data_IF_607383449084
#
_entry.id   IF_607383449084
#
_cell.length_a   1.000
_cell.length_b   1.000
_cell.length_c   1.000
_cell.angle_alpha   90.00
_cell.angle_beta   90.00
_cell.angle_gamma   90.00
#
_symmetry.space_group_name_H-M   'P 1'
#
loop_
_entity.id
_entity.type
_entity.pdbx_description
1 polymer ?
#
# COMPACT_ATOMS: atom_id res chain seq x y z
N UNK A 1 -34.78 47.65 4.44
CA UNK A 1 -34.62 47.76 3.12
C UNK A 1 -33.48 47.15 2.31
N UNK A 2 -33.43 46.67 1.90
CA UNK A 2 -32.55 45.63 0.89
C UNK A 2 -31.36 47.05 0.05
N UNK A 3 -30.01 46.38 0.22
CA UNK A 3 -29.72 45.77 -1.14
C UNK A 3 -27.93 45.79 -1.23
N UNK A 4 -27.97 44.49 -1.87
CA UNK A 4 -26.47 44.15 -2.37
C UNK A 4 -25.94 42.65 -1.64
N UNK A 5 -26.76 41.82 -1.52
CA UNK A 5 -26.33 39.88 -2.30
C UNK A 5 -25.29 40.73 -3.82
N UNK A 6 -24.42 40.04 -3.72
CA UNK A 6 -23.81 39.50 -5.20
C UNK A 6 -22.15 39.28 -4.95
N UNK A 7 -21.57 38.73 -5.54
CA UNK A 7 -20.55 37.67 -5.80
C UNK A 7 -20.26 36.41 -4.61
N UNK A 8 -20.75 35.27 -4.78
CA UNK A 8 -20.69 34.67 -5.93
C UNK A 8 -19.16 34.38 -6.88
N UNK A 9 -18.23 33.39 -6.17
CA UNK A 9 -16.99 32.88 -6.44
C UNK A 9 -17.36 31.65 -5.67
N UNK A 10 -18.23 30.81 -6.79
CA UNK A 10 -17.93 29.36 -6.82
C UNK A 10 -16.59 29.07 -7.27
N UNK A 11 -15.39 28.82 -6.32
CA UNK A 11 -14.31 28.03 -6.87
C UNK A 11 -14.94 26.81 -7.47
N UNK A 12 -14.52 26.70 -8.94
CA UNK A 12 -14.85 25.24 -9.76
C UNK A 12 -13.92 24.51 -8.67
N UNK A 13 -14.34 23.25 -8.39
CA UNK A 13 -13.47 22.02 -7.37
C UNK A 13 -13.41 21.53 -8.82
N UNK A 14 -12.01 21.64 -9.17
CA UNK A 14 -11.16 20.94 -9.73
C UNK A 14 -11.29 19.60 -9.55
N UNK A 15 -12.13 18.32 -9.52
CA UNK A 15 -11.78 17.44 -9.04
C UNK A 15 -11.67 15.92 -10.55
N UNK A 16 -11.01 16.96 -11.27
CA UNK A 16 -10.72 16.36 -12.42
C UNK A 16 -9.01 15.87 -12.85
N UNK A 17 -8.22 15.97 -12.06
CA UNK A 17 -7.15 15.49 -12.89
C UNK A 17 -6.63 13.96 -12.54
N UNK A 18 -7.24 13.31 -11.24
CA UNK A 18 -6.93 12.09 -11.32
C UNK A 18 -7.51 10.93 -12.63
N UNK A 19 -8.36 11.15 -12.68
CA UNK A 19 -9.62 10.76 -14.14
C UNK A 19 -8.96 10.83 -15.10
N UNK A 20 -8.91 12.51 -15.73
CA UNK A 20 -7.96 12.70 -16.60
C UNK A 20 -6.61 12.19 -17.12
N UNK A 21 -5.77 12.26 -16.02
CA UNK A 21 -4.49 11.76 -16.15
C UNK A 21 -4.83 10.76 -16.34
N UNK A 22 -5.45 9.19 -15.64
CA UNK A 22 -5.54 7.78 -16.29
C UNK A 22 -6.35 8.29 -17.89
N UNK A 23 -7.35 8.73 -17.84
CA UNK A 23 -7.48 8.71 -19.19
C UNK A 23 -6.24 9.28 -20.39
N UNK A 24 -5.85 10.03 -20.17
CA UNK A 24 -4.71 10.24 -20.87
C UNK A 24 -3.52 9.28 -20.62
N UNK A 25 -3.01 8.62 -19.77
CA UNK A 25 -2.10 7.71 -19.55
C UNK A 25 -2.51 6.75 -20.80
N UNK A 26 -3.75 6.30 -20.81
CA UNK A 26 -5.08 5.01 -21.32
C UNK A 26 -4.32 5.40 -23.07
N UNK A 27 -5.00 6.10 -22.97
CA UNK A 27 -4.90 7.26 -25.02
C UNK A 27 -3.48 7.43 -25.22
N UNK A 28 -2.17 7.69 -24.25
CA UNK A 28 -1.13 7.53 -24.82
C UNK A 28 -0.43 6.05 -24.84
N UNK A 29 -1.09 5.46 -24.39
CA UNK A 29 -1.06 4.18 -24.76
C UNK A 29 -1.32 3.19 -25.76
N UNK A 30 -2.63 3.58 -26.14
CA UNK A 30 -3.29 3.05 -27.17
C UNK A 30 -2.82 3.45 -28.32
N UNK A 31 -1.60 5.04 -28.15
CA UNK A 31 -1.68 5.59 -29.21
C UNK A 31 0.02 5.13 -29.51
N UNK A 32 0.98 4.66 -28.71
CA UNK A 32 1.88 4.17 -29.10
C UNK A 32 1.96 2.92 -29.46
N UNK A 33 0.54 1.81 -28.98
CA UNK A 33 0.72 0.77 -29.52
C UNK A 33 0.21 0.69 -31.03
N UNK A 34 -0.95 1.75 -31.43
CA UNK A 34 -0.98 1.78 -32.68
C UNK A 34 0.07 2.29 -33.29
N UNK A 35 1.21 3.16 -33.05
CA UNK A 35 2.51 3.29 -33.86
C UNK A 35 3.72 2.33 -33.68
N UNK A 36 3.29 1.63 -32.57
CA UNK A 36 4.25 0.18 -33.15
C UNK A 36 3.36 -0.68 -33.97
N UNK A 37 1.95 -0.81 -33.79
CA UNK A 37 1.68 -1.37 -34.76
C UNK A 37 2.06 -1.05 -36.59
N UNK A 38 1.56 0.21 -36.67
CA UNK A 38 1.84 1.02 -38.08
C UNK A 38 3.38 1.06 -38.10
N UNK A 39 4.49 0.90 -37.54
CA UNK A 39 5.72 0.89 -37.94
C UNK A 39 6.28 -0.23 -38.32
N UNK A 40 5.64 -1.31 -37.14
CA UNK A 40 5.88 -2.77 -37.61
C UNK A 40 4.96 -3.43 -38.60
N UNK A 41 3.82 -2.45 -39.26
CA UNK A 41 3.45 -2.68 -40.99
C UNK A 41 4.31 -2.33 -41.95
N UNK A 42 5.04 -1.32 -41.39
CA UNK A 42 6.14 -0.59 -42.42
C UNK A 42 6.89 -1.28 -43.00
N UNK A 43 7.37 -2.19 -42.07
CA UNK A 43 8.49 -3.29 -41.90
C UNK A 43 8.08 -4.66 -43.01
N UNK A 44 6.83 -5.12 -42.66
CA UNK A 44 5.78 -5.77 -43.40
C UNK A 44 6.03 -5.79 -44.67
N UNK A 45 5.79 -4.08 -44.89
CA UNK A 45 5.03 -3.99 -46.27
C UNK A 45 6.50 -3.18 -47.56
N UNK A 46 7.44 -3.09 -46.75
CA UNK A 46 8.81 -2.60 -47.70
C UNK A 46 9.79 -3.99 -47.39
N UNK A 47 9.48 -4.98 -47.05
CA UNK A 47 10.44 -6.42 -46.80
C UNK A 47 9.84 -7.49 -48.48
N UNK A 48 10.03 -6.59 -49.53
CA UNK A 48 9.86 -6.88 -50.82
C UNK A 48 11.65 -6.87 -51.26
N UNK A 49 11.98 -7.89 -51.21
CA UNK A 49 13.33 -8.24 -52.06
C UNK A 49 14.41 -7.99 -51.03
N UNK A 50 15.16 -9.16 -50.42
CA UNK A 50 16.60 -9.88 -50.20
C UNK A 50 16.20 -10.42 -49.41
N UNK A 51 16.17 -11.73 -49.25
CA UNK A 51 17.37 -11.89 -49.89
C UNK A 51 18.01 -13.62 -48.96
N UNK A 52 17.11 -14.32 -49.38
CA UNK A 52 17.51 -15.74 -48.09
C UNK A 52 19.10 -16.53 -47.90
N UNK A 53 19.65 -16.17 -46.62
CA UNK A 53 20.60 -16.87 -45.94
C UNK A 53 20.29 -16.84 -44.71
N UNK A 54 20.22 -18.29 -44.44
CA UNK A 54 20.81 -19.36 -43.13
C UNK A 54 20.68 -18.63 -42.28
N UNK A 55 20.08 -19.20 -41.06
CA UNK A 55 20.22 -19.66 -39.85
C UNK A 55 20.99 -18.53 -38.46
N UNK A 56 20.15 -17.93 -38.26
CA UNK A 56 20.18 -17.23 -36.50
C UNK A 56 19.34 -16.55 -36.36
N UNK A 57 18.32 -17.34 -34.89
CA UNK A 57 17.61 -16.33 -34.07
C UNK A 57 17.90 -14.99 -33.41
N UNK A 58 18.62 -14.04 -35.04
CA UNK A 58 18.87 -12.55 -34.58
C UNK A 58 17.95 -12.10 -34.12
N UNK A 59 17.44 -12.03 -32.38
CA UNK A 59 16.91 -10.64 -32.01
C UNK A 59 17.14 -9.75 -32.85
N UNK A 60 17.03 -8.32 -33.40
CA UNK A 60 17.16 -7.50 -34.04
C UNK A 60 17.49 -6.61 -32.40
N UNK A 61 18.91 -6.18 -32.33
CA UNK A 61 19.29 -5.66 -31.59
C UNK A 61 18.08 -4.08 -30.29
N UNK A 62 17.43 -4.05 -31.64
CA UNK A 62 16.63 -2.69 -31.21
C UNK A 62 15.49 -3.26 -30.55
N UNK A 63 15.22 -4.74 -30.80
CA UNK A 63 14.08 -5.24 -29.72
C UNK A 63 14.26 -5.44 -28.03
N UNK A 64 15.72 -5.78 -27.67
CA UNK A 64 15.94 -5.82 -26.29
C UNK A 64 16.37 -4.64 -25.81
N UNK A 65 16.91 -3.34 -26.52
CA UNK A 65 17.02 -2.14 -25.90
C UNK A 65 15.41 -1.69 -25.44
N UNK A 66 14.10 -2.43 -26.68
CA UNK A 66 12.92 -1.71 -26.30
C UNK A 66 12.12 -2.44 -25.04
N UNK A 67 13.06 -3.74 -24.94
CA UNK A 67 11.96 -4.40 -23.32
C UNK A 67 13.16 -3.77 -22.24
N UNK A 68 14.50 -3.38 -22.27
CA UNK A 68 14.95 -2.84 -21.22
C UNK A 68 14.05 -1.38 -20.76
N UNK A 69 13.69 -0.99 -22.04
CA UNK A 69 13.32 0.81 -21.57
C UNK A 69 12.31 0.76 -21.28
N UNK A 70 11.11 -0.27 -21.23
CA UNK A 70 10.13 -0.73 -20.86
C UNK A 70 9.94 -0.97 -19.58
N UNK A 71 11.03 -1.88 -19.07
CA UNK A 71 11.36 -2.65 -17.98
C UNK A 71 11.96 -1.38 -16.74
N UNK A 72 12.73 -0.38 -17.46
CA UNK A 72 13.57 0.77 -16.60
C UNK A 72 12.04 1.72 -15.93
N UNK A 73 11.20 2.06 -17.08
CA UNK A 73 10.33 2.62 -17.21
C UNK A 73 9.27 2.31 -16.09
N UNK A 74 8.84 0.63 -16.46
CA UNK A 74 7.66 0.76 -15.29
C UNK A 74 8.49 0.56 -13.66
N UNK A 75 9.79 0.37 -13.47
CA UNK A 75 10.28 0.43 -12.49
C UNK A 75 10.52 1.73 -11.86
N UNK A 76 10.48 2.96 -12.67
CA UNK A 76 10.58 3.85 -12.08
C UNK A 76 9.38 4.60 -11.57
N UNK A 77 8.20 3.86 -12.07
CA UNK A 77 6.78 4.53 -12.29
C UNK A 77 6.31 3.48 -10.91
N UNK A 78 7.05 2.36 -10.58
CA UNK A 78 6.70 1.22 -9.16
C UNK A 78 7.25 2.22 -8.56
N UNK A 79 8.78 2.55 -8.86
CA UNK A 79 9.17 3.49 -7.36
C UNK A 79 8.47 4.98 -7.10
N UNK A 80 7.99 5.50 -8.12
CA UNK A 80 7.13 6.63 -7.48
C UNK A 80 5.86 6.56 -7.14
N UNK A 81 5.62 5.45 -7.09
CA UNK A 81 3.81 4.79 -7.02
C UNK A 81 4.32 4.36 -5.32
N UNK A 82 5.14 3.59 -4.69
CA UNK A 82 5.76 3.04 -3.87
C UNK A 82 6.05 4.51 -2.99
N UNK A 83 7.38 5.39 -3.49
CA UNK A 83 7.37 6.44 -2.77
C UNK A 83 6.54 8.03 -2.73
N UNK A 84 5.10 7.35 -3.19
CA UNK A 84 3.76 8.53 -2.94
C UNK A 84 3.82 8.62 -1.44
N UNK A 85 4.21 9.56 -0.86
CA UNK A 85 4.31 9.59 0.86
C UNK A 85 2.21 10.05 0.16
N UNK A 86 1.63 9.14 1.45
CA UNK A 86 -0.03 9.47 1.28
C UNK A 86 0.15 10.88 1.58
N UNK A 87 -0.11 11.18 0.52
CA UNK A 87 -1.26 13.05 0.39
C UNK A 87 -2.31 12.71 1.50
N UNK A 88 -1.53 12.67 2.98
CA UNK A 88 -3.28 12.93 3.81
C UNK A 88 -2.98 14.80 2.87
N UNK A 89 -4.44 14.69 2.62
CA UNK A 89 -5.39 15.58 1.92
C UNK A 89 -5.34 16.51 3.09
N UNK A 90 -4.71 17.53 2.43
CA UNK A 90 -3.95 18.53 3.48
C UNK A 90 -5.33 19.69 3.27
N UNK A 91 -6.45 19.46 4.03
CA UNK A 91 -7.55 20.75 4.09
C UNK A 91 -6.68 21.91 4.49
N UNK A 92 -7.04 22.93 3.49
CA UNK A 92 -6.38 24.00 3.75
C UNK A 92 -6.02 24.58 5.68
N UNK A 93 -4.80 25.33 5.46
CA UNK A 93 -4.32 24.94 7.09
C UNK A 93 -5.48 26.05 7.31
N UNK A 94 -6.03 25.62 8.14
CA UNK A 94 -6.98 26.84 9.63
C UNK A 94 -6.27 27.76 9.85
N UNK A 95 -6.85 28.92 9.96
CA UNK A 95 -5.99 30.01 10.42
C UNK A 95 -6.06 29.67 11.82
N UNK A 96 -5.33 30.92 12.83
CA UNK A 96 -4.35 30.61 13.74
C UNK A 96 -4.70 30.21 15.02
N UNK A 97 -6.27 30.19 15.46
CA UNK A 97 -7.07 29.55 16.45
C UNK A 97 -8.04 28.78 16.27
N UNK A 98 -8.36 27.90 15.31
CA UNK A 98 -9.00 26.68 15.30
C UNK A 98 -8.73 25.14 15.35
N UNK A 99 -8.45 24.17 16.54
CA UNK A 99 -8.36 23.52 16.74
C UNK A 99 -8.94 22.39 15.66
N UNK A 100 -8.06 21.48 14.58
CA UNK A 100 -8.81 20.33 13.98
C UNK A 100 -9.99 19.39 14.33
N UNK A 101 -11.31 19.65 14.48
CA UNK A 101 -11.77 19.07 15.21
C UNK A 101 -11.94 17.57 14.14
N UNK A 102 -11.66 17.67 13.15
CA UNK A 102 -11.95 16.35 12.16
C UNK A 102 -10.53 15.24 12.38
N UNK A 103 -9.82 15.75 12.34
CA UNK A 103 -8.73 14.65 12.56
C UNK A 103 -8.67 13.85 13.92
N UNK A 104 -8.94 14.41 15.09
CA UNK A 104 -9.17 14.03 16.43
C UNK A 104 -10.42 13.17 16.38
N UNK A 105 -11.98 13.26 15.67
CA UNK A 105 -12.81 12.69 15.90
C UNK A 105 -12.24 11.42 15.00
N UNK A 106 -11.83 11.03 13.39
CA UNK A 106 -11.97 9.98 12.67
C UNK A 106 -10.22 8.97 13.41
N UNK A 107 -9.08 9.77 14.25
CA UNK A 107 -8.31 9.06 15.36
C UNK A 107 -8.81 8.28 16.16
N UNK A 108 -9.76 8.95 17.30
CA UNK A 108 -10.45 8.28 18.33
C UNK A 108 -11.48 7.18 18.11
N UNK A 109 -12.25 7.72 16.95
CA UNK A 109 -13.10 6.23 16.76
C UNK A 109 -12.50 5.35 15.85
N UNK A 110 -11.45 5.77 15.79
CA UNK A 110 -10.61 4.54 14.99
C UNK A 110 -10.30 3.22 16.01
N UNK A 111 -9.12 3.67 17.42
CA UNK A 111 -8.40 4.08 18.30
C UNK A 111 -9.92 3.17 19.44
N UNK A 112 -10.85 3.39 19.53
CA UNK A 112 -12.08 3.07 19.77
C UNK A 112 -12.53 1.31 19.96
N UNK A 113 -13.21 1.43 18.53
CA UNK A 113 -13.24 0.42 17.87
C UNK A 113 -12.03 -1.00 17.89
N UNK A 114 -10.83 -0.14 18.08
CA UNK A 114 -9.37 -1.58 17.71
C UNK A 114 -9.50 -1.85 19.40
N UNK A 115 -9.60 -0.87 20.49
CA UNK A 115 -9.86 -1.21 22.14
C UNK A 115 -10.71 -2.49 22.07
N UNK A 116 -12.02 -2.19 21.81
CA UNK A 116 -12.96 -2.96 21.91
C UNK A 116 -12.77 -4.59 21.44
N UNK A 117 -12.34 -4.71 20.21
CA UNK A 117 -11.74 -5.90 19.64
C UNK A 117 -11.01 -6.41 20.61
N UNK A 118 -10.08 -5.63 21.11
CA UNK A 118 -8.86 -5.93 22.00
C UNK A 118 -9.46 -6.75 22.96
N UNK A 119 -10.91 -6.19 23.74
CA UNK A 119 -11.51 -6.79 25.02
C UNK A 119 -12.10 -8.28 24.36
N UNK A 120 -12.95 -7.95 23.32
CA UNK A 120 -13.57 -9.31 23.27
C UNK A 120 -12.18 -10.27 22.98
N UNK A 121 -11.21 -10.11 22.24
CA UNK A 121 -10.25 -11.26 22.25
C UNK A 121 -9.20 -11.60 23.57
N UNK A 122 -9.14 -10.88 24.43
CA UNK A 122 -8.92 -11.13 25.95
C UNK A 122 -9.88 -12.22 26.63
N UNK A 123 -11.19 -12.09 25.97
CA UNK A 123 -11.81 -12.69 26.78
C UNK A 123 -12.30 -14.09 26.46
N UNK A 124 -11.99 -14.09 25.33
CA UNK A 124 -12.17 -15.41 24.28
C UNK A 124 -10.76 -16.21 24.68
N UNK A 125 -9.77 -15.67 25.09
CA UNK A 125 -8.87 -16.64 25.06
C UNK A 125 -8.19 -16.80 26.59
N UNK A 126 -7.35 -18.53 26.88
CA UNK A 126 -7.07 -18.76 27.97
C UNK A 126 -6.18 -18.39 28.85
N UNK A 127 -5.88 -18.90 30.19
CA UNK A 127 -4.76 -18.27 31.04
C UNK A 127 -3.38 -17.55 30.37
N UNK A 128 -3.45 -18.25 30.09
CA UNK A 128 -1.78 -18.04 29.47
C UNK A 128 -1.32 -17.44 28.26
N UNK A 129 -2.11 -17.27 27.37
CA UNK A 129 -2.61 -16.73 25.92
C UNK A 129 -3.07 -15.52 26.79
N UNK A 130 -3.78 -15.39 27.37
CA UNK A 130 -4.47 -13.69 27.32
C UNK A 130 -3.18 -12.93 28.14
N UNK A 131 -2.55 -13.73 29.11
CA UNK A 131 -1.26 -12.77 29.46
C UNK A 131 -0.58 -12.34 28.15
N UNK A 132 -0.25 -13.22 27.79
CA UNK A 132 0.65 -13.23 26.08
C UNK A 132 -0.08 -11.86 25.44
N UNK A 133 -1.30 -12.34 25.15
CA UNK A 133 -1.86 -11.31 24.27
C UNK A 133 -2.10 -10.14 24.82
N UNK A 134 -2.40 -9.98 26.16
CA UNK A 134 -2.34 -8.55 26.96
C UNK A 134 -0.93 -7.65 27.04
N UNK A 135 0.02 -8.57 26.77
CA UNK A 135 1.69 -7.79 26.50
C UNK A 135 1.66 -7.46 25.63
N UNK A 136 1.09 -7.67 24.46
CA UNK A 136 1.15 -7.51 22.86
C UNK A 136 0.35 -6.34 22.94
N UNK A 137 -0.42 -6.02 23.43
CA UNK A 137 -1.67 -4.93 23.55
C UNK A 137 -0.87 -3.62 24.11
N UNK A 138 -0.41 -4.25 25.13
CA UNK A 138 0.13 -3.34 26.49
C UNK A 138 1.67 -2.43 25.50
N UNK A 139 2.00 -3.47 24.75
CA UNK A 139 3.07 -3.12 23.83
C UNK A 139 2.74 -2.40 22.33
N UNK A 140 1.72 -1.58 22.69
CA UNK A 140 0.75 -1.02 21.23
C UNK A 140 0.76 -1.60 20.13
N UNK A 141 0.46 -3.06 19.91
CA UNK A 141 -0.17 -4.61 19.23
C UNK A 141 0.48 -4.60 18.06
N UNK A 142 2.24 -4.30 18.39
CA UNK A 142 3.48 -4.45 17.74
C UNK A 142 4.77 -4.81 18.86
N UNK A 143 5.16 -6.13 18.94
CA UNK A 143 6.61 -6.54 19.94
C UNK A 143 7.36 -7.37 19.27
N UNK A 144 8.51 -7.59 19.13
CA UNK A 144 9.67 -8.23 19.16
C UNK A 144 9.62 -9.43 19.78
N UNK A 145 9.69 -10.66 19.45
CA UNK A 145 9.59 -11.91 20.05
C UNK A 145 10.97 -12.00 20.64
N UNK A 146 12.06 -11.98 20.83
CA UNK A 146 13.24 -11.54 21.84
C UNK A 146 12.75 -11.14 22.76
N UNK A 147 12.12 -9.62 22.26
CA UNK A 147 11.27 -8.74 23.82
C UNK A 147 10.90 -9.27 24.70
N UNK A 148 9.68 -9.90 24.47
CA UNK A 148 8.46 -11.15 24.89
C UNK A 148 9.41 -12.17 26.21
N UNK A 149 10.68 -12.29 25.36
CA UNK A 149 11.55 -13.36 25.64
C UNK A 149 12.24 -13.00 26.75
N UNK A 150 12.59 -11.66 26.58
CA UNK A 150 13.74 -10.68 27.50
C UNK A 150 12.85 -10.58 28.87
N UNK A 151 11.80 -10.00 28.70
CA UNK A 151 10.59 -9.84 29.57
C UNK A 151 10.57 -10.74 31.00
N UNK A 152 10.94 -11.82 30.67
CA UNK A 152 10.99 -13.39 31.49
C UNK A 152 9.84 -14.06 32.44
N UNK A 153 8.56 -13.48 31.26
CA UNK A 153 7.17 -14.01 31.96
C UNK A 153 6.94 -15.52 31.62
N UNK A 154 8.11 -15.67 30.60
CA UNK A 154 7.51 -17.38 30.40
C UNK A 154 8.89 -17.73 29.66
N UNK A 155 9.11 -19.39 29.37
CA UNK A 155 10.30 -19.34 28.59
C UNK A 155 10.74 -19.71 27.31
N UNK A 156 11.66 -19.31 27.06
CA UNK A 156 11.46 -19.30 25.29
C UNK A 156 10.74 -20.47 24.37
N UNK A 157 10.61 -21.36 24.81
CA UNK A 157 9.70 -22.73 24.23
C UNK A 157 8.41 -22.18 25.04
N UNK A 158 8.03 -21.74 25.88
CA UNK A 158 6.93 -21.40 26.56
C UNK A 158 5.90 -20.40 25.74
N UNK A 159 7.14 -19.66 24.83
CA UNK A 159 6.68 -18.08 24.60
C UNK A 159 6.66 -18.45 22.96
N UNK A 160 7.18 -19.54 22.40
CA UNK A 160 6.88 -19.49 20.65
C UNK A 160 5.64 -20.76 21.18
N UNK A 161 4.89 -21.65 21.99
CA UNK A 161 4.40 -22.35 21.63
C UNK A 161 2.66 -21.55 22.18
N UNK A 162 3.33 -20.41 23.25
CA UNK A 162 2.23 -19.38 22.88
C UNK A 162 1.56 -18.28 21.75
N UNK A 163 2.61 -18.25 20.90
CA UNK A 163 2.62 -17.60 19.70
C UNK A 163 2.16 -18.24 18.47
N UNK A 164 2.11 -19.62 18.48
CA UNK A 164 1.66 -20.65 17.48
C UNK A 164 0.32 -20.90 18.30
N UNK A 165 0.02 -20.95 19.59
CA UNK A 165 -1.54 -20.97 19.31
C UNK A 165 -2.79 -19.91 19.05
N UNK A 166 -1.53 -18.44 19.03
CA UNK A 166 -2.50 -16.99 19.00
C UNK A 166 -2.47 -17.04 17.51
N UNK A 167 -1.83 -17.47 16.55
CA UNK A 167 -1.55 -17.39 15.56
C UNK A 167 -2.49 -18.30 14.20
N UNK A 168 -2.92 -19.86 15.24
CA UNK A 168 -3.60 -20.41 14.45
C UNK A 168 -5.38 -20.33 14.99
N UNK A 169 -5.33 -19.10 15.46
CA UNK A 169 -6.50 -18.42 16.33
C UNK A 169 -6.75 -17.04 15.29
N UNK A 170 -5.67 -16.48 14.33
CA UNK A 170 -5.63 -15.16 13.38
C UNK A 170 -5.31 -13.93 14.40
N UNK A 171 -4.89 -14.25 15.37
CA UNK A 171 -4.89 -12.84 16.69
C UNK A 171 -4.34 -12.39 16.23
N UNK A 172 -2.78 -13.09 15.54
CA UNK A 172 -1.26 -12.43 15.75
C UNK A 172 -0.63 -13.21 14.20
N UNK A 173 0.07 -12.18 13.74
CA UNK A 173 0.82 -12.28 12.47
C UNK A 173 2.39 -12.16 13.31
N UNK A 174 3.28 -13.35 12.73
CA UNK A 174 4.75 -13.09 12.93
C UNK A 174 5.15 -13.15 11.27
N UNK A 175 6.01 -11.50 11.48
CA UNK A 175 6.64 -11.26 10.56
C UNK A 175 8.07 -11.41 10.53
N UNK A 176 9.39 -11.93 9.47
CA UNK A 176 10.42 -11.55 10.12
C UNK A 176 11.22 -10.62 10.03
N UNK A 177 11.92 -10.07 10.79
CA UNK A 177 12.50 -9.11 11.25
C UNK A 177 14.15 -8.94 11.62
N UNK A 178 14.61 -9.11 11.07
CA UNK A 178 16.31 -9.31 11.28
C UNK A 178 16.39 -10.84 11.56
N UNK A 179 17.04 -10.30 12.97
CA UNK A 179 17.83 -11.86 13.82
C UNK A 179 16.51 -12.80 14.48
N UNK A 180 15.01 -11.95 14.22
CA UNK A 180 14.23 -11.81 15.15
C UNK A 180 12.40 -11.83 14.73
N UNK A 181 11.51 -12.24 15.15
CA UNK A 181 10.40 -12.08 14.80
C UNK A 181 9.43 -11.40 15.07
N UNK A 182 8.93 -10.35 14.27
CA UNK A 182 8.19 -9.09 14.99
C UNK A 182 7.07 -9.34 14.79
N UNK A 183 6.07 -9.65 15.96
CA UNK A 183 4.50 -9.65 16.32
C UNK A 183 3.54 -9.13 16.38
N UNK A 184 2.83 -9.05 15.31
CA UNK A 184 1.62 -7.88 15.51
C UNK A 184 0.68 -8.45 15.49
N UNK A 185 -0.80 -8.10 16.12
CA UNK A 185 -1.87 -8.19 16.43
C UNK A 185 -2.38 -8.40 14.67
N UNK A 186 -3.05 -8.98 14.21
CA UNK A 186 -3.66 -9.28 13.11
C UNK A 186 -5.11 -8.24 13.16
N UNK A 187 -5.18 -7.76 11.85
CA UNK A 187 -6.10 -6.33 11.68
C UNK A 187 -7.54 -6.96 11.78
N UNK A 188 -7.33 -8.53 10.76
CA UNK A 188 -8.24 -9.06 10.62
C UNK A 188 -8.89 -10.25 11.59
N UNK A 189 -8.51 -9.75 12.73
CA UNK A 189 -9.58 -10.09 14.01
C UNK A 189 -10.98 -10.91 12.97
N UNK A 190 -10.86 -12.44 13.38
CA UNK A 190 -12.42 -12.74 11.90
C UNK A 190 -13.18 -13.43 13.38
N UNK A 191 -13.53 -12.55 13.71
CA UNK A 191 -14.43 -12.59 15.20
C UNK A 191 -16.50 -12.06 14.34
#
# INVERSE_FOLDING_TARGET
MDKTVTALVGRPSRTTDTGLLVALFVTILLVIIGLAWAVMGQEMMFGGMMGHHNGGTGFPFGSILMFVGIGLLILVIVLLVIRRPQETSAAPPPPPWTPPVGAQVEERSQEASKEDMYKLAIRLLTGDERKMFRRIVDAGGEVLQKDLVAEGTFSKAKVTRLLDKLESKRLIVRERYGATNRVRISEDLGL
#
